data_IF_851440627369
#
_entry.id   IF_851440627369
#
_cell.length_a   1.000
_cell.length_b   1.000
_cell.length_c   1.000
_cell.angle_alpha   90.00
_cell.angle_beta   90.00
_cell.angle_gamma   90.00
#
_symmetry.space_group_name_H-M   'P 1'
#
loop_
_entity.id
_entity.type
_entity.pdbx_description
1 polymer ?
#
# COMPACT_ATOMS: atom_id res chain seq x y z
N UNK A 1 23.92 -15.68 -21.99
CA UNK A 1 24.30 -14.98 -20.50
C UNK A 1 24.50 -13.69 -20.65
N UNK A 2 24.80 -12.79 -21.68
CA UNK A 2 24.91 -11.08 -21.66
C UNK A 2 23.67 -10.22 -22.10
N UNK A 3 22.72 -10.65 -22.27
CA UNK A 3 21.38 -10.06 -22.51
C UNK A 3 20.77 -9.71 -21.56
N UNK A 4 20.48 -10.53 -20.35
CA UNK A 4 19.80 -10.63 -19.20
C UNK A 4 20.20 -9.92 -18.09
N UNK A 5 21.38 -9.76 -18.41
CA UNK A 5 22.00 -8.59 -17.59
C UNK A 5 21.98 -7.03 -17.93
N UNK A 6 21.67 -6.55 -19.08
CA UNK A 6 21.44 -5.39 -20.10
C UNK A 6 19.88 -5.18 -19.61
N UNK A 7 19.08 -6.33 -19.90
CA UNK A 7 17.87 -5.85 -19.59
C UNK A 7 17.21 -5.44 -18.06
N UNK A 8 17.81 -6.27 -16.84
CA UNK A 8 18.07 -6.12 -15.49
C UNK A 8 18.68 -4.36 -15.34
N UNK A 9 19.27 -4.51 -15.53
CA UNK A 9 20.69 -2.92 -15.83
C UNK A 9 19.70 -2.14 -16.04
N UNK A 10 18.67 -2.13 -17.19
CA UNK A 10 18.28 -0.76 -17.78
C UNK A 10 17.17 -0.20 -16.59
N UNK A 11 15.95 -1.50 -16.08
CA UNK A 11 15.57 -1.51 -15.38
C UNK A 11 15.86 -0.60 -14.27
N UNK A 12 17.21 -0.79 -13.11
CA UNK A 12 17.74 -0.39 -12.01
C UNK A 12 18.11 0.99 -12.62
N UNK A 13 18.28 1.25 -14.12
CA UNK A 13 19.09 2.75 -14.46
C UNK A 13 17.87 3.76 -14.30
N UNK A 14 16.83 3.22 -15.15
CA UNK A 14 15.92 4.15 -15.27
C UNK A 14 15.25 4.59 -13.49
N UNK A 15 15.08 3.55 -12.64
CA UNK A 15 14.62 4.06 -11.13
C UNK A 15 15.32 4.82 -10.58
N UNK A 16 17.32 4.46 -10.89
CA UNK A 16 18.46 5.39 -10.46
C UNK A 16 17.68 6.80 -11.02
N UNK A 17 17.47 7.24 -11.91
CA UNK A 17 17.56 8.13 -13.01
C UNK A 17 16.33 9.29 -12.70
N UNK A 18 15.32 8.84 -12.10
CA UNK A 18 14.15 8.72 -11.89
C UNK A 18 14.42 9.09 -10.21
N UNK A 19 14.93 8.56 -9.26
CA UNK A 19 15.43 8.82 -8.13
C UNK A 19 15.89 10.52 -8.34
N UNK A 20 17.17 10.31 -9.07
CA UNK A 20 18.08 11.09 -9.17
C UNK A 20 17.62 12.60 -9.85
N UNK A 21 16.36 12.49 -10.71
CA UNK A 21 16.45 13.72 -11.08
C UNK A 21 15.37 14.25 -10.03
N UNK A 22 14.78 13.70 -9.09
CA UNK A 22 13.73 14.24 -7.93
C UNK A 22 14.55 15.09 -7.32
N UNK A 23 15.73 14.30 -6.54
CA UNK A 23 16.25 14.32 -4.95
C UNK A 23 17.91 15.24 -4.66
N UNK A 24 18.27 15.74 -5.99
CA UNK A 24 19.41 16.37 -5.89
C UNK A 24 19.29 17.79 -5.64
N UNK A 25 20.25 18.06 -4.27
CA UNK A 25 21.15 19.49 -5.12
C UNK A 25 22.67 19.63 -4.91
N UNK A 26 22.97 18.55 -5.10
CA UNK A 26 24.78 18.21 -4.95
C UNK A 26 25.00 17.77 -6.11
N UNK A 27 25.84 18.57 -6.76
CA UNK A 27 26.70 18.38 -7.85
C UNK A 27 27.59 16.94 -7.94
N UNK A 28 27.50 16.06 -8.19
CA UNK A 28 29.00 15.28 -8.48
C UNK A 28 29.42 15.52 -9.84
N UNK A 29 30.88 15.46 -10.06
CA UNK A 29 31.79 15.84 -11.30
C UNK A 29 32.47 14.38 -11.26
N UNK A 30 32.34 13.61 -11.99
CA UNK A 30 32.86 12.20 -12.02
C UNK A 30 33.76 12.82 -13.02
N UNK A 31 35.25 12.78 -12.68
CA UNK A 31 36.67 13.24 -13.46
C UNK A 31 37.34 11.64 -13.61
N UNK A 32 36.98 10.70 -14.68
CA UNK A 32 37.70 9.51 -14.88
C UNK A 32 37.63 8.34 -13.54
N UNK A 33 36.73 7.70 -13.99
CA UNK A 33 36.55 6.34 -13.63
C UNK A 33 36.25 6.07 -12.19
N UNK A 34 37.30 6.55 -11.34
CA UNK A 34 38.20 6.15 -9.74
C UNK A 34 37.81 7.22 -8.61
N UNK A 35 37.38 8.55 -9.35
CA UNK A 35 36.85 9.28 -8.31
C UNK A 35 35.63 9.75 -8.09
N UNK A 36 35.32 9.77 -6.50
CA UNK A 36 34.34 10.29 -6.75
C UNK A 36 34.04 11.49 -5.73
N UNK A 37 34.34 12.74 -6.01
CA UNK A 37 34.10 13.86 -5.47
C UNK A 37 32.80 14.51 -4.87
N UNK A 38 32.35 14.35 -3.58
CA UNK A 38 31.07 14.80 -3.28
C UNK A 38 31.09 16.38 -2.88
N UNK A 39 30.83 17.35 -3.13
CA UNK A 39 30.44 18.81 -2.69
C UNK A 39 29.58 19.04 -1.99
N UNK A 40 29.16 19.32 -0.80
CA UNK A 40 27.72 19.86 -0.07
C UNK A 40 27.87 20.98 0.48
N UNK A 41 27.23 21.49 -0.30
CA UNK A 41 27.19 23.24 0.02
C UNK A 41 26.56 23.88 1.74
N UNK A 42 27.32 24.24 2.48
CA UNK A 42 26.88 24.36 3.81
C UNK A 42 27.23 25.99 3.91
N UNK A 43 25.48 26.61 4.10
CA UNK A 43 25.37 27.90 4.00
C UNK A 43 26.40 28.71 5.14
N UNK A 44 27.37 28.58 6.02
CA UNK A 44 28.26 29.06 6.82
C UNK A 44 29.77 29.06 6.65
N UNK A 45 30.39 28.15 5.84
CA UNK A 45 31.73 28.26 5.51
C UNK A 45 31.69 27.11 4.05
N UNK A 46 32.78 27.62 3.34
CA UNK A 46 32.64 26.96 1.91
C UNK A 46 33.27 25.10 1.80
N UNK A 47 33.40 25.15 0.62
CA UNK A 47 33.18 23.50 0.21
C UNK A 47 34.21 22.92 1.51
N UNK A 48 34.04 21.67 1.86
CA UNK A 48 34.91 21.30 3.05
C UNK A 48 35.27 20.04 1.87
N UNK A 49 36.63 19.61 1.53
CA UNK A 49 37.03 18.50 0.90
C UNK A 49 37.08 17.19 1.94
N UNK A 50 36.33 15.71 2.00
CA UNK A 50 36.06 15.11 2.69
C UNK A 50 36.78 13.93 1.65
N UNK A 51 37.84 13.89 2.13
CA UNK A 51 39.23 12.51 1.77
C UNK A 51 38.91 11.17 2.53
N UNK A 52 37.95 10.68 1.60
CA UNK A 52 37.81 9.17 1.91
C UNK A 52 38.76 8.78 1.71
N UNK A 53 39.21 7.66 2.54
CA UNK A 53 40.45 6.96 2.86
C UNK A 53 40.35 5.86 1.90
N UNK A 54 41.08 5.34 1.19
CA UNK A 54 41.10 4.21 0.10
C UNK A 54 41.42 2.44 0.98
N UNK A 55 40.29 1.92 1.99
CA UNK A 55 40.30 0.94 2.71
C UNK A 55 39.25 0.16 3.24
N UNK A 56 39.01 -0.73 2.24
CA UNK A 56 37.67 -1.54 2.44
C UNK A 56 36.19 -0.37 2.50
N UNK A 57 35.82 -0.84 1.16
CA UNK A 57 34.99 -0.47 0.85
C UNK A 57 33.88 -2.19 0.95
N UNK A 58 33.93 -2.71 2.07
CA UNK A 58 33.27 -4.04 2.02
C UNK A 58 31.92 -3.68 1.95
N UNK A 59 31.61 -2.74 0.90
CA UNK A 59 30.13 -2.90 0.34
C UNK A 59 29.68 -4.60 0.42
N UNK A 60 28.08 -4.80 1.41
CA UNK A 60 27.59 -6.23 1.32
C UNK A 60 27.68 -6.38 0.00
N UNK A 61 27.95 -7.68 -0.83
CA UNK A 61 27.41 -8.20 -1.88
C UNK A 61 26.49 -8.74 -1.47
N UNK A 62 25.47 -8.02 -1.71
CA UNK A 62 24.03 -8.63 -1.88
C UNK A 62 23.67 -9.17 -3.20
N UNK A 63 22.79 -10.42 -3.06
CA UNK A 63 22.64 -11.22 -4.24
C UNK A 63 21.83 -10.12 -5.19
N UNK A 64 21.71 -9.97 -6.11
CA UNK A 64 20.56 -9.29 -7.07
C UNK A 64 19.25 -10.07 -6.97
N UNK A 65 19.27 -11.07 -7.31
CA UNK A 65 18.20 -11.79 -6.88
C UNK A 65 17.49 -12.04 -5.88
N UNK A 66 18.11 -11.74 -4.79
CA UNK A 66 17.13 -11.69 -3.71
C UNK A 66 16.22 -10.16 -3.27
N UNK A 67 16.80 -9.32 -3.40
CA UNK A 67 16.33 -8.28 -3.88
C UNK A 67 15.07 -7.95 -4.79
N UNK A 68 15.16 -8.76 -6.51
CA UNK A 68 14.20 -8.91 -7.37
C UNK A 68 13.36 -10.07 -6.58
N UNK A 69 13.08 -10.77 -6.19
CA UNK A 69 12.29 -11.56 -5.30
C UNK A 69 11.15 -10.61 -4.24
N UNK A 70 12.42 -10.19 -3.82
CA UNK A 70 10.80 -9.11 -2.68
C UNK A 70 10.49 -8.31 -3.79
N UNK A 71 10.94 -7.69 -3.97
CA UNK A 71 10.31 -6.49 -5.41
C UNK A 71 8.92 -7.23 -5.79
N UNK A 72 9.65 -8.88 -5.91
CA UNK A 72 7.83 -9.38 -6.79
C UNK A 72 7.36 -9.72 -6.16
N UNK A 73 7.48 -9.76 -4.85
CA UNK A 73 6.38 -10.11 -3.66
C UNK A 73 5.66 -9.22 -3.42
N UNK A 74 6.17 -8.00 -3.62
CA UNK A 74 5.72 -6.97 -2.89
C UNK A 74 4.69 -6.07 -4.32
N UNK A 75 5.48 -6.40 -5.39
CA UNK A 75 4.16 -6.55 -6.54
C UNK A 75 3.14 -7.87 -7.13
N UNK A 76 3.30 -8.52 -6.76
CA UNK A 76 2.42 -9.52 -6.05
C UNK A 76 1.21 -9.08 -5.60
N UNK A 77 1.45 -8.74 -4.87
CA UNK A 77 0.49 -8.42 -3.76
C UNK A 77 -0.26 -6.90 -3.69
N UNK A 78 0.36 -5.81 -4.85
CA UNK A 78 -0.61 -4.86 -5.04
C UNK A 78 -1.18 -5.08 -6.74
N UNK A 79 -0.49 -6.05 -7.08
CA UNK A 79 -1.25 -6.05 -8.38
C UNK A 79 -2.53 -7.17 -7.73
N UNK A 80 -2.64 -8.30 -7.18
CA UNK A 80 -3.31 -9.08 -6.93
C UNK A 80 -5.12 -8.29 -5.93
N UNK A 81 -4.75 -7.06 -5.54
CA UNK A 81 -5.20 -6.24 -4.57
C UNK A 81 -6.52 -5.44 -5.73
N UNK A 82 -5.03 -4.39 -6.82
CA UNK A 82 -6.47 -3.39 -7.44
C UNK A 82 -6.88 -3.90 -9.21
N UNK A 83 -5.55 -4.91 -9.46
CA UNK A 83 -5.81 -5.25 -10.49
C UNK A 83 -7.25 -6.02 -11.04
N UNK A 84 -8.11 -5.95 -10.46
CA UNK A 84 -9.78 -6.70 -11.15
C UNK A 84 -10.52 -5.63 -10.87
N UNK A 85 -10.34 -4.36 -10.46
CA UNK A 85 -11.07 -3.18 -10.49
C UNK A 85 -11.52 -2.43 -11.65
N UNK A 86 -10.78 -2.45 -12.43
CA UNK A 86 -11.79 -2.20 -13.67
C UNK A 86 -12.63 -3.38 -14.53
N UNK A 87 -12.38 -4.59 -13.98
CA UNK A 87 -13.63 -5.91 -14.57
C UNK A 87 -14.74 -5.49 -13.68
N UNK A 88 -15.27 -4.98 -12.57
CA UNK A 88 -16.28 -5.21 -11.99
C UNK A 88 -17.53 -4.51 -12.60
N UNK A 89 -17.57 -4.08 -13.46
CA UNK A 89 -18.65 -3.70 -14.22
C UNK A 89 -18.85 -5.06 -14.99
N UNK A 90 -17.79 -5.37 -16.05
CA UNK A 90 -18.07 -6.81 -17.02
C UNK A 90 -18.48 -7.71 -15.67
N UNK A 91 -17.55 -8.18 -14.41
CA UNK A 91 -18.15 -9.63 -13.75
C UNK A 91 -19.26 -9.37 -13.23
N UNK A 92 -20.22 -8.31 -12.86
CA UNK A 92 -21.85 -7.98 -12.93
C UNK A 92 -22.54 -8.26 -13.33
N UNK A 93 -21.94 -8.25 -14.68
CA UNK A 93 -23.03 -8.41 -16.37
C UNK A 93 -22.78 -10.35 -16.30
N UNK A 94 -21.75 -10.98 -16.00
CA UNK A 94 -21.04 -11.97 -16.76
C UNK A 94 -21.53 -12.98 -15.95
N UNK A 95 -21.35 -12.20 -14.28
CA UNK A 95 -22.04 -13.80 -13.49
C UNK A 95 -23.94 -13.51 -13.35
N UNK A 96 -24.24 -12.29 -14.09
CA UNK A 96 -25.85 -12.01 -13.73
C UNK A 96 -25.97 -11.29 -12.35
N UNK A 97 -25.21 -11.00 -12.05
CA UNK A 97 -24.88 -10.59 -10.30
C UNK A 97 -25.34 -9.12 -10.27
N UNK A 98 -25.85 -9.00 -9.03
CA UNK A 98 -25.94 -7.36 -8.56
C UNK A 98 -24.48 -6.76 -8.04
N UNK A 99 -24.34 -5.07 -8.91
CA UNK A 99 -23.44 -4.75 -8.29
C UNK A 99 -22.51 -4.71 -6.67
N UNK A 100 -23.77 -4.49 -5.95
CA UNK A 100 -23.59 -5.03 -4.51
C UNK A 100 -22.85 -6.05 -3.80
N UNK A 101 -23.38 -7.49 -5.05
CA UNK A 101 -22.52 -8.51 -4.71
C UNK A 101 -20.87 -8.92 -5.08
N UNK A 102 -21.00 -8.06 -6.00
CA UNK A 102 -19.84 -7.97 -6.88
C UNK A 102 -18.62 -7.41 -5.85
N UNK A 103 -19.38 -6.54 -5.25
CA UNK A 103 -18.63 -5.15 -4.41
C UNK A 103 -17.99 -5.72 -3.00
N UNK A 104 -18.75 -6.94 -2.36
CA UNK A 104 -18.44 -7.70 -1.53
C UNK A 104 -16.96 -8.68 -1.71
N UNK A 105 -16.92 -8.48 -2.88
CA UNK A 105 -15.49 -9.33 -3.60
C UNK A 105 -14.02 -8.65 -2.93
N UNK A 106 -14.47 -7.13 -3.10
CA UNK A 106 -13.57 -6.14 -2.38
C UNK A 106 -13.30 -6.34 -0.60
N UNK A 107 -14.84 -6.28 -0.09
CA UNK A 107 -14.87 -6.40 1.36
C UNK A 107 -14.21 -7.43 1.95
N UNK A 108 -14.45 -8.79 1.14
CA UNK A 108 -14.03 -10.06 1.66
C UNK A 108 -12.67 -9.94 1.20
N UNK A 109 -11.69 -9.49 -0.01
CA UNK A 109 -10.54 -9.65 0.05
C UNK A 109 -9.78 -9.10 1.21
N UNK A 110 -10.31 -7.65 1.63
CA UNK A 110 -9.61 -6.64 2.76
C UNK A 110 -10.22 -7.66 3.99
N UNK A 111 -10.87 -7.99 4.48
CA UNK A 111 -11.18 -8.78 5.37
C UNK A 111 -10.46 -10.36 5.51
N UNK A 112 -10.07 -10.71 4.33
CA UNK A 112 -8.87 -12.05 4.04
C UNK A 112 -7.35 -10.88 4.67
N UNK A 113 -6.82 -9.80 4.24
CA UNK A 113 -6.18 -8.83 4.35
C UNK A 113 -5.86 -9.00 6.12
N UNK A 114 -6.90 -8.13 6.29
CA UNK A 114 -6.67 -8.13 7.90
C UNK A 114 -6.39 -9.50 8.97
N UNK A 115 -7.33 -10.32 8.39
CA UNK A 115 -6.83 -11.53 9.07
C UNK A 115 -5.65 -11.67 9.28
N UNK A 116 -4.92 -11.93 7.73
CA UNK A 116 -3.55 -12.44 7.63
C UNK A 116 -2.44 -11.65 8.41
N UNK A 117 -2.92 -10.84 8.96
CA UNK A 117 -2.04 -9.60 9.57
C UNK A 117 -1.64 -9.88 11.03
N UNK A 118 -2.84 -10.32 11.30
CA UNK A 118 -2.51 -10.73 12.92
C UNK A 118 -2.29 -12.42 13.38
N UNK A 119 -2.34 -13.12 11.73
CA UNK A 119 -1.99 -14.66 11.91
C UNK A 119 -0.12 -14.94 11.43
N UNK A 120 -0.11 -14.34 10.39
CA UNK A 120 1.22 -14.77 9.91
C UNK A 120 2.53 -14.11 10.10
N UNK A 121 2.14 -12.68 10.98
CA UNK A 121 3.08 -12.24 11.50
C UNK A 121 3.63 -12.64 12.72
N UNK A 122 3.27 -13.93 13.81
CA UNK A 122 3.13 -14.68 14.99
C UNK A 122 3.53 -15.97 14.23
N UNK A 123 3.31 -16.39 13.48
CA UNK A 123 3.15 -17.87 12.55
C UNK A 123 4.77 -17.72 12.16
N UNK A 124 5.22 -16.57 11.29
CA UNK A 124 6.92 -16.59 11.06
C UNK A 124 7.84 -16.33 11.86
N UNK A 125 7.58 -16.06 12.81
CA UNK A 125 8.21 -15.68 14.15
C UNK A 125 8.63 -16.51 14.78
N UNK A 126 7.61 -18.26 14.94
CA UNK A 126 7.35 -19.29 15.38
C UNK A 126 8.13 -20.17 14.48
N UNK A 127 7.54 -20.62 13.27
CA UNK A 127 8.08 -21.72 12.83
C UNK A 127 9.28 -20.89 11.30
N UNK A 128 9.85 -19.84 11.47
CA UNK A 128 10.63 -18.77 10.27
C UNK A 128 9.77 -18.46 9.20
N UNK A 129 10.43 -17.55 8.44
CA UNK A 129 10.19 -16.87 7.36
C UNK A 129 9.22 -17.14 6.53
N UNK A 130 10.45 -18.20 5.50
CA UNK A 130 9.89 -19.10 4.38
C UNK A 130 8.64 -19.41 4.60
N UNK A 131 8.36 -20.81 5.64
CA UNK A 131 7.35 -21.32 5.25
C UNK A 131 5.90 -21.04 5.53
N UNK A 132 5.43 -19.68 5.96
CA UNK A 132 4.39 -19.17 6.45
C UNK A 132 4.13 -18.57 4.88
N UNK A 133 5.41 -17.92 4.26
CA UNK A 133 5.12 -17.09 3.16
C UNK A 133 4.73 -17.85 1.93
N UNK A 134 5.45 -18.87 1.96
CA UNK A 134 5.22 -20.55 0.74
C UNK A 134 3.80 -20.84 0.97
N UNK A 135 3.10 -20.72 2.05
CA UNK A 135 1.45 -21.01 2.21
C UNK A 135 0.79 -20.33 1.84
N UNK A 136 1.01 -18.86 2.34
CA UNK A 136 -0.03 -18.00 1.76
C UNK A 136 0.40 -17.55 0.65
N UNK A 137 1.38 -17.21 -0.22
CA UNK A 137 1.38 -17.25 -1.77
C UNK A 137 0.66 -18.29 -1.90
N UNK A 138 1.02 -19.08 -2.17
CA UNK A 138 0.31 -20.86 -2.59
C UNK A 138 -1.55 -20.80 -2.22
N UNK A 139 -1.78 -20.35 -1.46
CA UNK A 139 -3.35 -20.05 -0.81
C UNK A 139 -3.78 -19.13 -1.42
N UNK A 140 -3.08 -17.63 -2.04
CA UNK A 140 -3.26 -16.96 -2.87
C UNK A 140 -3.83 -17.48 -4.42
N UNK A 141 -2.56 -18.01 -4.86
CA UNK A 141 -3.01 -18.91 -5.94
C UNK A 141 -3.76 -20.13 -6.17
N UNK A 142 -4.35 -20.51 -5.22
CA UNK A 142 -5.73 -21.33 -5.01
C UNK A 142 -7.10 -20.50 -5.62
N UNK A 143 -6.86 -19.09 -4.07
CA UNK A 143 -7.88 -18.02 -4.47
C UNK A 143 -7.89 -17.58 -6.04
N UNK A 144 -6.96 -17.42 -7.35
CA UNK A 144 -6.91 -16.95 -8.66
C UNK A 144 -7.34 -18.08 -8.73
N UNK A 145 -7.13 -19.04 -9.31
CA UNK A 145 -7.70 -20.27 -9.15
C UNK A 145 -9.34 -20.50 -9.12
N UNK A 146 -9.64 -20.24 -8.14
CA UNK A 146 -11.34 -20.15 -7.34
C UNK A 146 -11.86 -19.19 -8.38
N UNK A 147 -11.42 -18.17 -8.38
CA UNK A 147 -11.90 -16.62 -9.41
C UNK A 147 -11.84 -16.73 -10.65
N UNK A 148 -10.50 -17.47 -11.37
CA UNK A 148 -10.92 -17.76 -12.74
C UNK A 148 -12.16 -18.80 -13.31
N UNK A 149 -12.56 -19.74 -11.96
CA UNK A 149 -13.46 -20.90 -12.80
C UNK A 149 -14.67 -20.54 -11.80
N UNK A 150 -14.81 -19.32 -11.55
CA UNK A 150 -16.07 -18.81 -10.74
C UNK A 150 -17.92 -18.84 -11.63
N UNK A 151 -18.17 -19.82 -10.96
CA UNK A 151 -19.72 -19.92 -12.09
C UNK A 151 -20.54 -19.07 -11.39
N UNK A 152 -20.34 -18.36 -10.36
CA UNK A 152 -21.43 -17.35 -9.61
C UNK A 152 -20.67 -16.33 -8.17
N UNK A 153 -21.17 -15.12 -8.55
CA UNK A 153 -20.77 -14.16 -7.57
C UNK A 153 -19.90 -14.80 -6.02
N UNK A 154 -20.71 -16.14 -5.39
CA UNK A 154 -20.42 -16.62 -3.81
C UNK A 154 -19.13 -17.48 -4.21
N UNK A 155 -18.85 -17.96 -5.19
CA UNK A 155 -17.49 -18.76 -5.32
C UNK A 155 -16.30 -17.96 -6.26
N UNK A 156 -16.80 -16.53 -6.32
CA UNK A 156 -15.96 -15.29 -6.42
C UNK A 156 -15.83 -14.79 -5.47
N UNK A 157 -16.07 -14.36 -4.74
CA UNK A 157 -15.79 -13.90 -2.91
C UNK A 157 -15.43 -15.30 -2.33
N UNK A 158 -15.70 -15.77 -2.43
CA UNK A 158 -14.69 -17.02 -1.15
C UNK A 158 -13.49 -16.79 -2.25
N UNK A 159 -13.17 -17.06 -2.83
CA UNK A 159 -11.80 -16.99 -3.86
C UNK A 159 -11.05 -15.72 -3.96
N UNK A 160 -11.87 -14.42 -3.31
CA UNK A 160 -11.12 -13.47 -2.63
C UNK A 160 -10.97 -13.07 -1.65
N UNK A 161 -11.73 -13.45 -0.37
CA UNK A 161 -11.21 -14.21 0.57
C UNK A 161 -10.34 -14.70 0.66
N UNK A 162 -10.18 -15.71 0.31
CA UNK A 162 -9.08 -16.51 0.03
C UNK A 162 -7.57 -15.97 -0.74
N UNK A 163 -7.84 -15.47 -1.94
CA UNK A 163 -6.90 -14.36 -2.34
C UNK A 163 -6.11 -13.73 -1.40
N UNK A 164 -6.80 -12.59 -0.27
CA UNK A 164 -6.52 -11.63 0.66
C UNK A 164 -5.82 -12.59 1.59
N UNK A 165 -6.24 -13.54 2.24
CA UNK A 165 -5.68 -13.95 3.30
C UNK A 165 -4.56 -14.65 3.21
N UNK A 166 -4.10 -15.10 1.86
CA UNK A 166 -3.42 -15.83 0.98
C UNK A 166 -1.94 -14.71 1.12
N UNK A 167 -2.40 -13.68 0.20
CA UNK A 167 -1.19 -12.39 -0.07
C UNK A 167 -0.90 -11.58 1.20
N UNK A 168 -1.68 -11.36 2.15
CA UNK A 168 -1.80 -10.65 2.94
C UNK A 168 0.20 -10.96 4.00
N UNK A 169 0.56 -12.60 3.69
CA UNK A 169 1.72 -12.62 4.46
C UNK A 169 2.86 -11.78 2.93
N UNK A 170 3.07 -11.99 2.26
CA UNK A 170 3.94 -10.74 1.41
C UNK A 170 4.15 -9.53 2.03
N UNK A 171 2.96 -8.57 2.67
CA UNK A 171 2.98 -7.19 3.82
C UNK A 171 3.79 -7.96 5.16
N UNK A 172 3.56 -8.61 5.39
CA UNK A 172 3.58 -8.88 7.23
C UNK A 172 4.81 -9.40 7.28
N UNK A 173 5.38 -10.53 6.54
CA UNK A 173 6.19 -11.33 6.50
C UNK A 173 7.05 -10.67 5.96
N UNK A 174 7.22 -10.16 4.34
CA UNK A 174 7.79 -9.51 3.95
C UNK A 174 8.50 -8.48 4.15
N UNK A 175 7.80 -7.71 5.19
CA UNK A 175 8.71 -6.39 5.63
C UNK A 175 9.54 -6.93 7.10
N UNK A 176 9.09 -8.19 7.48
CA UNK A 176 9.85 -9.00 8.55
C UNK A 176 11.37 -9.32 7.67
N UNK A 177 11.33 -10.05 6.52
CA UNK A 177 12.39 -10.54 5.69
C UNK A 177 13.35 -9.06 5.82
N UNK A 178 12.85 -8.18 4.79
CA UNK A 178 13.70 -6.88 4.42
C UNK A 178 14.73 -6.85 5.44
N UNK A 179 14.26 -6.36 7.01
CA UNK A 179 14.59 -6.32 7.84
C UNK A 179 15.53 -7.01 8.59
N UNK A 180 15.17 -8.52 8.42
CA UNK A 180 16.12 -9.45 8.73
C UNK A 180 17.25 -9.66 7.82
N UNK A 181 17.71 -9.32 6.92
CA UNK A 181 18.13 -9.72 5.75
C UNK A 181 18.92 -8.48 5.68
N UNK A 182 18.67 -7.24 5.68
CA UNK A 182 19.64 -5.62 5.89
C UNK A 182 19.36 -5.12 6.62
N UNK A 183 20.88 -4.48 7.28
CA UNK A 183 20.69 -3.16 7.97
C UNK A 183 21.12 -2.09 7.82
N UNK A 184 20.94 -0.81 8.30
CA UNK A 184 21.33 0.12 8.39
C UNK A 184 20.79 1.14 6.96
N UNK A 185 22.09 2.12 6.56
CA UNK A 185 22.19 2.33 5.14
C UNK A 185 21.86 1.55 4.15
N UNK A 186 21.97 -0.08 4.27
CA UNK A 186 20.88 -0.87 3.03
C UNK A 186 19.59 -1.23 3.34
N UNK A 187 19.33 -1.21 4.47
CA UNK A 187 18.17 -1.27 5.14
C UNK A 187 17.40 -0.21 4.47
N UNK A 188 17.60 1.32 4.63
CA UNK A 188 17.05 2.38 4.08
C UNK A 188 16.80 2.63 2.58
N UNK A 189 18.21 1.87 1.51
CA UNK A 189 18.21 1.70 0.17
C UNK A 189 17.32 0.98 -0.18
N UNK A 190 16.89 -0.11 0.07
CA UNK A 190 16.16 -1.16 -0.17
C UNK A 190 14.82 -0.89 0.06
N UNK A 191 14.38 -0.48 1.11
CA UNK A 191 13.14 0.01 1.64
C UNK A 191 12.70 1.53 0.90
N UNK A 192 13.28 1.86 0.27
CA UNK A 192 13.24 2.90 -0.91
C UNK A 192 13.09 2.39 -2.12
N UNK A 193 13.90 1.40 -2.28
CA UNK A 193 12.85 0.50 -3.80
C UNK A 193 11.79 0.11 -3.44
N UNK A 194 11.31 -0.79 -2.48
CA UNK A 194 10.43 -1.23 -2.17
C UNK A 194 9.31 -0.31 -2.29
N UNK A 195 9.29 1.11 -1.90
CA UNK A 195 8.23 2.43 -1.74
C UNK A 195 8.26 2.36 -3.11
N UNK A 196 9.01 2.85 -3.87
CA UNK A 196 9.30 3.57 -5.56
C UNK A 196 8.43 1.99 -6.04
N UNK A 197 8.23 0.86 -6.09
CA UNK A 197 7.47 -0.14 -6.61
C UNK A 197 6.51 -0.24 -6.14
N UNK A 198 5.85 -0.08 -4.56
CA UNK A 198 4.96 -0.51 -4.41
C UNK A 198 4.15 0.79 -5.16
N UNK A 199 4.67 1.92 -4.94
CA UNK A 199 3.61 3.06 -5.28
C UNK A 199 3.43 3.26 -7.19
N UNK A 200 4.47 2.44 -7.98
CA UNK A 200 3.95 2.32 -9.45
C UNK A 200 3.35 1.32 -9.57
N UNK A 201 3.43 0.53 -8.72
CA UNK A 201 2.55 -0.78 -9.03
C UNK A 201 1.24 -0.90 -8.59
N UNK A 202 1.32 -0.11 -7.70
CA UNK A 202 -0.59 0.35 -7.16
C UNK A 202 -1.31 1.42 -7.91
N UNK A 203 -0.32 2.38 -9.05
CA UNK A 203 -0.83 3.01 -10.08
C UNK A 203 -1.04 2.24 -10.78
N UNK A 204 0.27 1.46 -11.67
CA UNK A 204 -0.11 0.61 -12.82
C UNK A 204 -0.92 -0.85 -12.77
N UNK A 205 -1.39 -1.39 -11.72
CA UNK A 205 -1.62 -2.35 -11.55
C UNK A 205 -3.62 -2.46 -12.03
N UNK A 206 -4.44 -1.22 -11.84
CA UNK A 206 -5.62 -0.91 -12.01
C UNK A 206 -5.39 -0.81 -13.93
N UNK A 207 -4.41 -0.04 -13.93
CA UNK A 207 -4.13 0.07 -16.05
C UNK A 207 -4.25 -1.16 -16.68
N UNK A 208 -3.23 -2.39 -15.93
CA UNK A 208 -3.29 -3.28 -16.42
C UNK A 208 -3.89 -4.45 -16.41
N UNK A 209 -4.46 -4.19 -15.41
CA UNK A 209 -6.16 -5.04 -15.16
C UNK A 209 -7.84 -4.30 -16.15
N UNK A 210 -7.49 -3.11 -16.77
CA UNK A 210 -8.03 -2.47 -17.84
C UNK A 210 -8.07 -3.22 -19.25
N UNK A 211 -6.55 -3.15 -19.09
CA UNK A 211 -6.06 -3.73 -20.87
C UNK A 211 -6.00 -4.90 -20.89
N UNK A 212 -6.05 -5.50 -19.98
CA UNK A 212 -6.54 -7.35 -19.68
C UNK A 212 -8.01 -7.23 -20.18
N UNK A 213 -8.79 -6.66 -19.55
CA UNK A 213 -9.97 -6.89 -19.42
C UNK A 213 -10.77 -6.79 -21.27
N UNK A 214 -9.96 -5.60 -21.65
CA UNK A 214 -10.58 -5.09 -23.23
C UNK A 214 -10.30 -6.34 -24.06
N UNK A 215 -9.06 -6.96 -23.86
CA UNK A 215 -8.21 -8.31 -24.86
C UNK A 215 -8.75 -9.33 -24.70
N UNK A 216 -8.75 -9.74 -23.22
CA UNK A 216 -9.19 -10.86 -22.91
C UNK A 216 -10.14 -11.37 -21.78
N UNK A 217 -10.74 -10.65 -21.58
CA UNK A 217 -12.19 -10.37 -20.68
C UNK A 217 -11.53 -10.59 -19.15
N UNK A 218 -12.58 -10.92 -18.34
CA UNK A 218 -12.28 -10.63 -16.75
C UNK A 218 -11.38 -11.91 -15.94
N UNK A 219 -11.86 -13.01 -16.55
CA UNK A 219 -11.50 -14.25 -16.13
C UNK A 219 -9.82 -14.00 -16.54
N UNK A 220 -9.23 -13.20 -17.77
CA UNK A 220 -7.69 -13.54 -17.96
C UNK A 220 -7.31 -12.81 -17.27
N UNK A 221 -8.03 -11.69 -15.86
CA UNK A 221 -7.56 -10.68 -15.07
C UNK A 221 -6.92 -12.21 -14.26
N UNK A 222 -7.14 -12.70 -13.26
CA UNK A 222 -7.38 -13.81 -12.34
C UNK A 222 -6.60 -14.50 -13.05
N UNK A 223 -5.87 -15.16 -14.02
CA UNK A 223 -5.73 -16.13 -14.92
C UNK A 223 -3.80 -15.93 -14.76
N UNK A 224 -3.87 -14.44 -15.26
CA UNK A 224 -2.70 -13.59 -15.13
C UNK A 224 -2.22 -13.90 -13.27
N UNK A 225 -3.15 -13.17 -12.75
CA UNK A 225 -3.09 -13.82 -11.36
C UNK A 225 -2.02 -14.63 -10.92
N UNK A 226 -2.83 -15.97 -11.35
CA UNK A 226 -2.72 -17.70 -10.95
C UNK A 226 -0.87 -17.45 -11.67
N UNK A 227 -1.17 -17.36 -13.07
CA UNK A 227 0.35 -17.27 -13.66
C UNK A 227 1.93 -16.55 -12.44
N UNK A 228 1.06 -15.46 -12.42
CA UNK A 228 2.29 -14.58 -11.84
C UNK A 228 2.57 -15.10 -10.38
N UNK A 229 1.71 -15.61 -9.47
CA UNK A 229 1.84 -16.05 -8.40
C UNK A 229 2.75 -17.39 -8.55
N UNK A 230 2.06 -18.38 -9.34
CA UNK A 230 3.20 -19.41 -9.68
C UNK A 230 4.91 -19.31 -9.49
N UNK A 231 4.95 -18.14 -10.71
CA UNK A 231 6.42 -17.89 -10.97
C UNK A 231 7.21 -17.14 -10.04
N UNK A 232 6.45 -15.95 -9.06
CA UNK A 232 7.21 -15.79 -7.79
C UNK A 232 7.09 -16.66 -6.82
N UNK A 233 6.03 -17.78 -6.72
CA UNK A 233 6.14 -18.89 -5.49
C UNK A 233 7.71 -19.88 -5.83
N UNK A 234 7.29 -19.99 -7.40
CA UNK A 234 8.45 -20.90 -7.66
C UNK A 234 10.29 -19.73 -7.41
N UNK A 235 10.21 -18.71 -7.82
CA UNK A 235 11.38 -18.08 -7.42
C UNK A 235 11.56 -17.87 -5.97
N UNK A 236 10.72 -17.58 -5.22
CA UNK A 236 11.01 -16.93 -3.73
C UNK A 236 11.25 -18.69 -2.98
N UNK A 237 10.50 -19.95 -3.52
CA UNK A 237 11.15 -20.97 -2.94
C UNK A 237 12.80 -21.00 -3.10
N UNK A 238 12.97 -20.92 -4.76
CA UNK A 238 14.33 -21.43 -4.85
C UNK A 238 15.62 -19.88 -4.34
N UNK A 239 15.05 -19.55 -4.21
CA UNK A 239 15.99 -18.17 -3.67
C UNK A 239 15.94 -17.73 -2.41
N UNK A 240 14.89 -17.43 -1.67
CA UNK A 240 14.78 -16.94 -0.22
C UNK A 240 15.48 -18.11 0.78
N UNK A 241 16.36 -17.58 1.23
CA UNK A 241 16.47 -18.33 2.53
C UNK A 241 15.37 -18.22 3.37
N UNK A 242 15.90 -19.19 4.81
CA UNK A 242 15.29 -18.89 5.95
C UNK A 242 16.32 -17.85 6.90
N UNK A 243 15.56 -16.41 7.35
CA UNK A 243 15.67 -15.47 7.71
C UNK A 243 15.96 -15.15 9.29
N UNK A 244 14.70 -16.30 9.83
CA UNK A 244 15.06 -16.02 10.95
C UNK A 244 15.36 -17.03 12.19
N UNK A 245 16.59 -16.32 12.53
CA UNK A 245 17.91 -17.33 13.14
C UNK A 245 17.32 -17.50 14.40
N UNK A 246 16.41 -16.69 15.24
CA UNK A 246 15.80 -16.52 16.76
C UNK A 246 14.30 -17.39 16.76
N UNK A 247 13.99 -18.32 16.56
CA UNK A 247 12.85 -18.97 16.51
C UNK A 247 12.24 -18.21 17.99
N UNK A 248 10.61 -17.72 18.16
CA UNK A 248 9.92 -17.36 19.19
C UNK A 248 8.76 -18.25 19.07
N UNK A 249 8.85 -19.61 20.16
CA UNK A 249 8.28 -20.60 20.60
C UNK A 249 6.54 -19.46 20.85
N UNK A 250 6.97 -18.97 21.59
CA UNK A 250 6.11 -18.05 22.43
C UNK A 250 4.93 -17.46 21.47
N UNK A 251 5.74 -16.79 20.43
CA UNK A 251 4.77 -16.00 19.11
C UNK A 251 3.45 -16.43 19.13
N UNK A 252 2.84 -17.19 19.10
CA UNK A 252 1.41 -18.06 18.60
C UNK A 252 1.11 -17.72 20.09
N UNK A 253 1.12 -18.01 21.15
CA UNK A 253 0.54 -18.08 22.33
C UNK A 253 -0.47 -16.71 22.26
N UNK A 254 -1.84 -17.46 22.47
CA UNK A 254 -2.88 -16.07 22.07
C UNK A 254 -3.19 -15.48 23.55
N UNK A 255 -2.63 -16.02 24.71
CA UNK A 255 -2.54 -15.16 25.57
C UNK A 255 -1.42 -14.02 26.07
N UNK A 256 -0.22 -14.14 25.52
CA UNK A 256 0.58 -13.24 25.05
C UNK A 256 0.39 -12.39 23.95
N UNK A 257 -0.28 -13.16 22.66
CA UNK A 257 -0.94 -11.62 21.36
C UNK A 257 -2.49 -10.62 22.08
N UNK A 258 -3.01 -11.78 22.87
CA UNK A 258 -4.08 -11.19 23.39
C UNK A 258 -3.84 -9.46 24.57
N UNK A 259 -2.85 -10.01 25.42
CA UNK A 259 -2.40 -8.90 26.08
C UNK A 259 -1.41 -7.61 25.38
N UNK A 260 -0.48 -8.22 24.46
CA UNK A 260 0.00 -7.19 24.07
C UNK A 260 -0.93 -6.03 22.94
N UNK A 261 -2.28 -6.72 21.95
CA UNK A 261 -3.07 -6.15 21.53
C UNK A 261 -3.58 -5.06 22.39
N UNK A 262 -4.29 -5.93 23.75
CA UNK A 262 -4.86 -4.73 24.76
C UNK A 262 -4.16 -3.88 25.18
N UNK A 263 -2.69 -3.88 25.31
CA UNK A 263 -1.80 -2.57 25.64
C UNK A 263 -1.75 -1.72 24.30
N UNK A 264 -2.21 -1.99 23.34
CA UNK A 264 -2.11 -0.90 22.11
C UNK A 264 -3.05 -0.25 22.15
N UNK A 265 -3.83 -1.08 22.30
CA UNK A 265 -5.93 -0.34 22.49
C UNK A 265 -6.04 0.03 23.41
N UNK A 266 -5.29 0.29 24.34
CA UNK A 266 -5.88 1.16 25.59
C UNK A 266 -4.92 2.47 25.85
N UNK A 267 -3.44 2.14 24.34
CA UNK A 267 -3.10 3.54 24.26
C UNK A 267 -3.70 4.64 23.32
N UNK A 268 -4.17 5.53 23.33
CA UNK A 268 -4.38 6.59 23.11
C UNK A 268 -3.84 7.23 21.63
N UNK A 269 -3.00 7.38 22.37
CA UNK A 269 -1.54 7.05 21.11
C UNK A 269 -1.90 6.83 20.01
N UNK A 270 -2.06 5.44 20.00
CA UNK A 270 -1.59 4.27 18.95
C UNK A 270 -3.19 4.63 18.55
N UNK A 271 -4.04 3.85 19.60
CA UNK A 271 -5.50 4.64 18.96
C UNK A 271 -5.96 5.69 17.81
N UNK A 272 -5.69 6.76 18.50
CA UNK A 272 -5.69 7.82 17.40
C UNK A 272 -5.17 8.09 15.78
N UNK A 273 -3.76 7.57 16.27
CA UNK A 273 -3.08 7.81 14.92
C UNK A 273 -3.54 6.69 13.63
N UNK A 274 -3.92 5.45 14.34
CA UNK A 274 -4.41 3.84 13.69
C UNK A 274 -5.74 4.63 13.15
N UNK A 275 -6.80 5.24 13.99
CA UNK A 275 -8.00 5.39 13.31
C UNK A 275 -8.12 6.17 12.21
N UNK A 276 -7.03 7.46 12.10
CA UNK A 276 -7.37 8.25 10.91
C UNK A 276 -6.27 7.55 9.78
N UNK A 277 -5.69 7.00 9.98
CA UNK A 277 -4.86 5.91 8.91
C UNK A 277 -5.90 4.93 8.60
N UNK A 278 -7.26 4.64 9.41
CA UNK A 278 -8.34 3.64 9.02
C UNK A 278 -9.35 4.61 8.29
N UNK A 279 -9.96 5.40 8.89
CA UNK A 279 -10.91 6.68 7.79
C UNK A 279 -9.80 7.01 6.60
N UNK A 280 -9.15 7.28 6.67
CA UNK A 280 -8.27 7.35 5.10
C UNK A 280 -8.45 5.96 4.09
N UNK A 281 -7.97 5.17 4.78
CA UNK A 281 -7.47 3.99 4.23
C UNK A 281 -9.82 3.85 3.68
N UNK A 282 -10.00 3.61 4.39
CA UNK A 282 -11.78 3.17 4.21
C UNK A 282 -12.41 3.90 3.27
N UNK A 283 -11.81 5.15 2.87
CA UNK A 283 -12.17 6.47 1.60
C UNK A 283 -11.58 6.16 0.95
N UNK A 284 -10.44 5.45 0.21
CA UNK A 284 -9.46 5.02 -0.73
C UNK A 284 -10.34 4.50 -1.35
N UNK A 285 -10.57 2.78 -0.51
CA UNK A 285 -10.97 1.78 -0.99
C UNK A 285 -12.74 1.92 -1.56
N UNK A 286 -13.36 2.95 -0.43
CA UNK A 286 -15.04 3.18 -0.92
C UNK A 286 -14.89 3.79 -2.68
N UNK A 287 -13.50 4.84 -2.59
CA UNK A 287 -13.63 4.93 -3.92
C UNK A 287 -13.46 3.98 -4.74
N UNK A 288 -12.49 3.30 -5.06
CA UNK A 288 -12.20 2.11 -5.61
C UNK A 288 -13.49 0.97 -5.93
N UNK A 289 -13.99 1.08 -4.67
CA UNK A 289 -15.63 0.00 -4.63
C UNK A 289 -16.81 0.85 -5.75
N UNK A 290 -16.89 2.09 -5.81
CA UNK A 290 -17.72 2.51 -6.40
C UNK A 290 -17.13 3.36 -8.14
N UNK A 291 -16.07 3.65 -7.95
CA UNK A 291 -15.51 4.26 -8.99
C UNK A 291 -15.51 3.43 -10.27
N UNK A 292 -15.13 2.17 -10.61
CA UNK A 292 -15.60 1.38 -11.93
C UNK A 292 -17.00 1.68 -12.23
N UNK A 293 -17.82 1.32 -11.54
CA UNK A 293 -19.59 1.78 -11.92
C UNK A 293 -19.83 3.20 -12.35
N UNK A 294 -19.10 3.41 -11.14
CA UNK A 294 -19.70 5.33 -12.05
C UNK A 294 -18.76 5.51 -12.99
N UNK A 295 -17.59 5.48 -13.39
CA UNK A 295 -17.04 5.98 -14.75
C UNK A 295 -17.62 4.90 -15.83
N UNK A 296 -17.67 3.97 -15.41
CA UNK A 296 -17.80 2.92 -16.69
C UNK A 296 -19.27 3.02 -16.87
N UNK A 297 -20.14 2.53 -15.92
CA UNK A 297 -21.26 2.62 -16.39
C UNK A 297 -22.09 3.84 -16.67
N UNK A 298 -22.06 4.61 -15.80
CA UNK A 298 -22.60 5.92 -15.81
C UNK A 298 -21.56 6.89 -16.80
N UNK A 299 -20.36 7.21 -16.81
CA UNK A 299 -20.08 7.95 -17.83
C UNK A 299 -19.40 7.32 -19.15
N UNK A 300 -19.46 6.20 -19.11
CA UNK A 300 -19.29 5.25 -20.53
C UNK A 300 -17.80 4.67 -20.68
N UNK A 301 -16.80 5.25 -19.82
CA UNK A 301 -15.36 5.06 -19.99
C UNK A 301 -15.22 3.42 -20.10
N UNK A 302 -14.05 3.27 -20.55
CA UNK A 302 -13.45 1.76 -20.95
C UNK A 302 -12.84 1.69 -19.96
N UNK A 303 -12.59 0.00 -19.74
CA UNK A 303 -11.83 -0.08 -18.31
C UNK A 303 -10.64 0.41 -18.66
N UNK A 304 -9.50 0.52 -19.42
CA UNK A 304 -8.51 1.24 -19.90
C UNK A 304 -8.34 2.56 -19.47
N UNK A 305 -9.78 3.09 -20.00
CA UNK A 305 -9.45 4.50 -19.69
C UNK A 305 -9.47 4.94 -17.87
N UNK A 306 -10.42 3.99 -17.52
CA UNK A 306 -10.73 4.49 -15.73
C UNK A 306 -9.34 3.58 -15.10
N UNK A 307 -8.85 2.87 -15.94
CA UNK A 307 -7.32 2.09 -15.28
C UNK A 307 -6.29 3.15 -15.57
N UNK A 308 -6.40 4.32 -16.41
CA UNK A 308 -5.14 5.47 -16.01
C UNK A 308 -5.73 6.43 -15.29
N UNK A 309 -7.04 6.91 -14.93
CA UNK A 309 -7.18 7.96 -13.26
C UNK A 309 -6.75 7.50 -12.57
N UNK A 310 -6.62 6.15 -12.10
CA UNK A 310 -5.33 5.88 -11.31
C UNK A 310 -3.96 6.24 -10.94
N UNK A 311 -3.66 6.75 -11.97
CA UNK A 311 -2.44 7.55 -12.10
C UNK A 311 -2.07 9.01 -11.25
N UNK A 312 -3.89 9.75 -11.33
CA UNK A 312 -3.87 10.84 -11.12
C UNK A 312 -3.45 11.05 -9.14
N UNK A 313 -4.21 9.23 -8.62
CA UNK A 313 -4.35 8.80 -7.31
C UNK A 313 -3.19 8.70 -6.50
N UNK A 314 -2.35 7.98 -7.25
CA UNK A 314 -1.02 7.75 -6.97
C UNK A 314 0.09 8.53 -6.79
N UNK A 315 -0.14 10.09 -8.21
CA UNK A 315 0.55 11.15 -8.07
C UNK A 315 -0.28 12.21 -6.69
N UNK A 316 -0.95 11.76 -6.34
CA UNK A 316 -1.15 12.82 -5.55
C UNK A 316 -0.81 12.06 -4.02
N UNK A 317 -0.75 10.85 -3.71
CA UNK A 317 -0.27 10.38 -2.63
C UNK A 317 1.75 10.46 -2.69
N UNK A 318 2.48 10.21 -3.70
CA UNK A 318 3.52 11.25 -4.34
C UNK A 318 3.74 12.43 -4.02
N UNK A 319 2.91 13.54 -3.82
CA UNK A 319 3.10 14.62 -3.89
C UNK A 319 2.91 15.00 -2.77
N UNK A 320 2.10 14.03 -1.64
CA UNK A 320 2.10 14.33 -0.29
C UNK A 320 3.34 13.61 0.84
N UNK A 321 4.21 12.59 0.04
CA UNK A 321 5.62 12.15 -0.08
C UNK A 321 6.62 13.07 0.06
N UNK A 322 6.65 13.51 -0.68
CA UNK A 322 7.63 14.78 -1.49
C UNK A 322 6.84 16.01 -0.13
N UNK A 323 5.98 17.00 -0.10
CA UNK A 323 6.26 17.86 0.85
C UNK A 323 5.90 17.26 1.93
N UNK A 324 5.64 16.36 2.63
CA UNK A 324 5.49 15.40 3.70
C UNK A 324 7.49 15.31 4.26
N UNK A 325 8.08 14.88 3.10
CA UNK A 325 9.53 15.27 3.89
C UNK A 325 10.18 16.49 3.80
N UNK A 326 9.35 17.12 2.94
CA UNK A 326 10.32 18.74 3.41
C UNK A 326 10.00 19.55 4.82
N UNK A 327 8.60 18.81 5.33
CA UNK A 327 7.80 19.60 6.09
C UNK A 327 7.72 18.97 7.73
N UNK A 328 8.48 17.86 7.53
CA UNK A 328 7.75 17.25 8.83
C UNK A 328 8.54 17.07 9.71
N UNK A 329 9.99 17.42 9.55
CA UNK A 329 10.94 18.04 10.40
C UNK A 329 10.86 19.26 10.80
N UNK A 330 9.95 20.21 10.05
CA UNK A 330 10.09 21.21 11.02
C UNK A 330 8.98 21.87 11.80
N UNK A 331 7.54 20.95 11.01
CA UNK A 331 5.72 21.11 11.92
C UNK A 331 5.87 20.54 12.01
N UNK A 332 6.62 18.47 12.32
CA UNK A 332 5.78 17.86 13.40
C UNK A 332 4.73 16.67 12.71
N UNK A 333 4.85 15.51 13.68
CA UNK A 333 4.06 14.34 12.82
C UNK A 333 2.33 14.68 13.01
N UNK A 334 2.08 15.14 14.26
CA UNK A 334 0.71 15.88 14.53
C UNK A 334 0.35 16.68 13.71
N UNK A 335 0.82 17.78 13.38
CA UNK A 335 0.70 18.76 11.85
C UNK A 335 0.60 18.34 10.84
N UNK A 336 1.49 17.29 10.30
CA UNK A 336 1.26 17.22 9.01
C UNK A 336 0.09 16.25 8.93
N UNK A 337 -0.46 15.07 9.88
CA UNK A 337 -2.27 14.29 10.20
C UNK A 337 -3.09 15.77 9.74
N UNK A 338 -3.04 16.28 10.84
CA UNK A 338 -4.21 17.89 10.74
C UNK A 338 -4.16 18.11 8.84
N UNK A 339 -2.90 18.71 8.56
CA UNK A 339 -3.26 18.98 7.20
C UNK A 339 -3.75 17.95 6.50
N UNK A 340 -3.55 16.70 6.12
CA UNK A 340 -4.01 15.27 5.69
C UNK A 340 -5.68 15.66 5.59
N UNK A 341 -5.89 15.51 7.09
CA UNK A 341 -7.29 15.51 7.67
C UNK A 341 -7.83 16.53 6.85
N UNK A 342 -7.51 17.39 7.28
CA UNK A 342 -8.25 18.68 6.38
C UNK A 342 -8.43 18.83 4.67
N UNK A 343 -7.30 18.22 3.38
CA UNK A 343 -7.36 17.89 2.41
C UNK A 343 -8.49 16.55 2.21
N UNK A 344 -8.85 15.61 3.21
CA UNK A 344 -9.18 14.92 2.93
C UNK A 344 -10.74 14.87 3.08
N UNK A 345 -11.10 16.44 4.04
CA UNK A 345 -12.46 16.90 4.60
C UNK A 345 -12.82 18.08 3.03
N UNK A 346 -11.37 18.65 2.42
CA UNK A 346 -12.05 19.55 1.61
C UNK A 346 -12.28 18.58 0.69
N UNK A 347 -11.85 17.55 0.15
CA UNK A 347 -12.05 16.35 -1.01
C UNK A 347 -13.13 16.32 -1.00
N UNK A 348 -13.90 15.70 0.44
CA UNK A 348 -15.40 14.92 0.47
C UNK A 348 -16.63 16.11 0.35
N UNK A 349 -16.23 17.54 1.05
CA UNK A 349 -16.68 18.23 0.33
C UNK A 349 -17.03 18.84 -0.85
N UNK A 350 -15.92 19.08 -1.38
CA UNK A 350 -16.02 20.13 -3.19
C UNK A 350 -16.51 18.47 -3.72
N UNK A 351 -16.01 17.39 -3.63
CA UNK A 351 -17.42 16.58 -4.40
C UNK A 351 -18.86 16.29 -3.92
N UNK A 352 -19.08 17.06 -2.87
CA UNK A 352 -20.45 16.64 -2.31
C UNK A 352 -21.10 18.08 -3.21
N UNK A 353 -20.14 19.16 -3.17
CA UNK A 353 -21.09 20.38 -3.56
C UNK A 353 -21.22 19.89 -5.31
N UNK A 354 -20.21 19.90 -5.64
CA UNK A 354 -20.31 19.33 -7.25
C UNK A 354 -21.06 18.61 -7.47
N UNK A 355 -21.52 17.82 -6.85
CA UNK A 355 -22.48 16.75 -6.97
C UNK A 355 -24.07 17.28 -6.71
N UNK A 356 -23.99 18.20 -5.72
CA UNK A 356 -25.59 18.72 -5.80
C UNK A 356 -25.52 19.65 -6.43
N UNK A 357 -24.51 20.15 -7.50
CA UNK A 357 -24.31 21.27 -8.87
C UNK A 357 -25.20 20.26 -9.52
N UNK A 358 -25.58 19.29 -9.84
CA UNK A 358 -25.40 18.61 -10.86
C UNK A 358 -23.98 18.21 -12.00
N UNK A 359 -23.18 18.44 -11.63
CA UNK A 359 -21.87 18.65 -12.65
C UNK A 359 -21.54 17.06 -11.77
N UNK A 360 -21.26 16.21 -13.14
CA UNK A 360 -20.49 14.95 -13.30
C UNK A 360 -19.79 14.80 -14.47
N UNK A 361 -19.15 15.64 -14.66
CA UNK A 361 -18.02 15.39 -15.55
C UNK A 361 -16.99 15.17 -15.06
N UNK A 362 -16.04 14.27 -16.00
CA UNK A 362 -14.97 13.20 -15.43
C UNK A 362 -13.89 14.08 -14.46
N UNK A 363 -13.80 15.09 -14.97
CA UNK A 363 -12.70 16.20 -14.41
C UNK A 363 -13.38 16.85 -12.76
N UNK A 364 -14.63 17.20 -12.63
CA UNK A 364 -15.32 17.34 -11.48
C UNK A 364 -15.34 16.61 -10.35
N UNK A 365 -15.21 15.20 -10.47
CA UNK A 365 -15.03 14.08 -10.05
C UNK A 365 -13.54 14.09 -9.28
N UNK A 366 -12.68 13.79 -10.69
CA UNK A 366 -11.19 13.15 -9.99
C UNK A 366 -10.10 14.37 -9.45
N UNK A 367 -10.73 15.73 -9.72
CA UNK A 367 -10.20 17.06 -8.63
C UNK A 367 -10.45 16.41 -6.95
N UNK A 368 -11.65 16.78 -6.84
CA UNK A 368 -12.09 16.39 -5.43
C UNK A 368 -11.34 14.80 -5.05
N UNK A 369 -11.60 14.14 -5.48
CA UNK A 369 -11.00 12.75 -5.59
C UNK A 369 -9.21 12.62 -4.98
N UNK A 370 -8.60 13.16 -6.20
CA UNK A 370 -7.18 13.56 -6.04
C UNK A 370 -7.00 14.33 -5.02
N UNK A 371 -7.60 15.53 -4.28
CA UNK A 371 -7.35 16.32 -3.46
C UNK A 371 -7.90 15.22 -2.08
N UNK A 372 -8.13 14.57 -2.28
CA UNK A 372 -8.87 13.58 -0.77
C UNK A 372 -7.57 12.66 -0.41
N UNK A 373 -7.12 12.16 -1.85
CA UNK A 373 -5.96 10.92 -1.99
C UNK A 373 -4.79 11.76 -1.04
N UNK A 374 -4.64 13.26 -1.78
CA UNK A 374 -3.31 13.61 -1.09
C UNK A 374 -3.11 13.61 -0.08
N UNK A 375 -4.51 14.05 0.54
CA UNK A 375 -4.86 14.17 2.17
C UNK A 375 -4.72 12.63 2.93
N UNK A 376 -5.13 11.64 2.30
CA UNK A 376 -4.87 10.67 2.80
C UNK A 376 -3.56 10.34 3.03
N UNK A 377 -2.40 10.50 1.85
CA UNK A 377 -1.34 10.05 2.11
C UNK A 377 -0.46 11.07 2.81
N UNK A 378 -0.56 11.97 3.25
CA UNK A 378 -0.11 12.68 4.22
C UNK A 378 -0.68 12.00 5.95
N UNK A 379 -1.79 11.77 6.11
CA UNK A 379 -2.27 10.91 6.98
C UNK A 379 -1.61 9.84 7.10
N UNK A 380 -1.66 8.77 6.09
CA UNK A 380 -0.54 7.40 6.65
C UNK A 380 0.63 7.39 6.84
N UNK A 381 1.47 8.44 5.84
CA UNK A 381 3.11 8.40 6.32
C UNK A 381 3.72 8.98 7.90
N UNK A 382 2.23 10.17 8.63
CA UNK A 382 2.41 10.46 9.59
C UNK A 382 1.59 9.75 10.66
N UNK A 383 0.50 9.06 10.19
CA UNK A 383 -0.24 8.13 11.41
C UNK A 383 0.57 6.78 11.75
N UNK A 384 1.29 6.72 10.68
CA UNK A 384 2.30 5.25 10.77
C UNK A 384 3.66 5.74 11.31
N UNK A 385 3.98 6.29 11.43
CA UNK A 385 5.34 6.84 12.08
C UNK A 385 4.76 7.29 13.80
N UNK A 386 3.65 7.99 14.21
CA UNK A 386 2.85 8.11 14.93
C UNK A 386 2.38 6.98 16.34
N UNK A 387 2.06 6.01 15.48
CA UNK A 387 1.37 5.24 15.62
C UNK A 387 2.66 3.77 16.36
N UNK A 388 4.02 4.06 15.49
CA UNK A 388 5.07 3.36 15.94
C UNK A 388 5.90 4.11 16.86
N UNK A 389 6.19 4.89 17.22
CA UNK A 389 7.19 5.63 17.94
C UNK A 389 6.82 5.28 19.30
N UNK A 390 5.63 5.12 20.22
CA UNK A 390 6.12 4.52 21.34
C UNK A 390 6.42 3.52 22.03
N UNK A 391 6.24 2.18 20.88
CA UNK A 391 6.32 0.99 20.98
C UNK A 391 7.30 0.52 20.14
N UNK A 392 8.50 0.79 20.60
CA UNK A 392 9.86 0.26 19.58
C UNK A 392 10.26 -0.96 19.77
N UNK A 393 9.79 -1.99 20.73
CA UNK A 393 10.34 -3.24 21.85
C UNK A 393 9.01 -4.08 20.97
N UNK A 394 7.65 -3.63 20.61
CA UNK A 394 6.82 -4.51 20.27
C UNK A 394 6.04 -3.98 18.51
N UNK A 395 7.41 -4.07 17.63
CA UNK A 395 7.33 -3.09 16.29
C UNK A 395 6.41 -4.19 15.33
N UNK A 396 6.92 -5.31 15.37
CA UNK A 396 6.15 -6.41 14.74
C UNK A 396 4.59 -6.49 15.11
N UNK A 397 3.92 -6.79 16.29
CA UNK A 397 2.84 -6.86 17.22
C UNK A 397 2.12 -5.06 16.81
N UNK A 398 2.92 -4.21 16.40
CA UNK A 398 2.20 -2.44 16.56
C UNK A 398 2.00 -2.88 15.08
N UNK A 399 2.49 -3.10 14.04
CA UNK A 399 2.80 -3.15 12.54
C UNK A 399 1.56 -4.15 12.25
N UNK A 400 0.97 -5.29 12.49
CA UNK A 400 0.15 -6.08 12.75
C UNK A 400 -1.14 -5.77 13.14
N UNK A 401 -1.41 -5.28 14.26
CA UNK A 401 -2.62 -4.33 14.46
C UNK A 401 -3.02 -3.23 13.80
N UNK A 402 -1.99 -2.16 13.33
CA UNK A 402 -1.87 -1.35 12.63
C UNK A 402 -2.47 -1.46 11.63
N UNK A 403 -1.62 -2.52 10.65
CA UNK A 403 -2.56 -2.88 9.52
C UNK A 403 -3.64 -3.75 9.25
N UNK A 404 -4.31 -4.36 10.07
CA UNK A 404 -4.94 -5.53 10.56
C UNK A 404 -6.39 -4.44 10.78
N UNK A 405 -6.10 -3.26 11.31
CA UNK A 405 -7.32 -2.51 11.69
C UNK A 405 -8.05 -1.51 10.43
N UNK A 406 -6.84 -0.91 9.46
CA UNK A 406 -6.88 -0.21 8.63
C UNK A 406 -7.42 -0.92 7.31
N UNK A 407 -7.05 -2.50 7.27
CA UNK A 407 -8.04 -3.69 6.10
C UNK A 407 -9.29 -3.85 6.94
N UNK A 408 -9.82 -4.01 7.91
CA UNK A 408 -10.55 -4.34 8.61
C UNK A 408 -11.89 -2.88 8.40
N UNK A 409 -11.12 -1.85 8.52
CA UNK A 409 -11.78 -0.73 8.04
C UNK A 409 -12.28 -0.47 6.49
N UNK A 410 -11.32 -0.89 5.76
CA UNK A 410 -11.81 -0.87 4.30
C UNK A 410 -12.57 -1.69 4.29
N UNK A 411 -12.69 -3.33 4.60
CA UNK A 411 -13.68 -4.39 4.36
C UNK A 411 -15.02 -4.00 5.03
N UNK A 412 -15.51 -3.01 5.90
CA UNK A 412 -16.47 -2.67 6.78
C UNK A 412 -16.94 -1.19 5.88
N UNK A 413 -16.13 -0.68 5.17
CA UNK A 413 -16.42 0.76 4.41
C UNK A 413 -17.40 -0.12 3.09
N UNK A 414 -16.56 -1.26 2.22
CA UNK A 414 -16.94 -1.70 1.10
C UNK A 414 -17.99 -2.61 1.46
N UNK A 415 -18.12 -3.33 2.52
CA UNK A 415 -19.53 -4.18 2.69
C UNK A 415 -20.81 -3.28 3.16
N UNK A 416 -20.39 -1.94 3.36
CA UNK A 416 -21.27 -0.88 3.80
C UNK A 416 -22.14 -0.49 2.24
N UNK A 417 -21.14 -0.28 1.89
CA UNK A 417 -21.36 0.17 0.30
C UNK A 417 -22.27 -0.67 -0.19
N UNK A 418 -22.12 -1.72 -0.42
CA UNK A 418 -22.46 -3.09 -1.05
C UNK A 418 -24.10 -3.19 -0.46
N UNK A 419 -24.13 -2.73 1.25
CA UNK A 419 -25.94 -2.68 1.56
C UNK A 419 -26.73 -1.44 1.23
N UNK A 420 -25.68 -0.05 0.75
CA UNK A 420 -26.91 1.13 0.43
C UNK A 420 -27.24 0.78 -0.78
N UNK A 421 -28.34 0.98 -1.14
CA UNK A 421 -28.96 1.52 -2.12
C UNK A 421 -29.43 2.97 -2.40
N UNK A 422 -28.61 3.62 -3.91
CA UNK A 422 -28.35 4.70 -4.96
C UNK A 422 -26.93 4.79 -4.66
N UNK A 423 -25.93 3.91 -5.68
CA UNK A 423 -24.90 4.11 -5.89
C UNK A 423 -24.51 5.34 -7.14
N UNK A 424 -23.67 5.99 -6.86
CA UNK A 424 -23.34 6.91 -7.41
C UNK A 424 -22.28 8.52 -6.84
N UNK A 425 -21.97 9.12 -7.24
CA UNK A 425 -21.44 10.08 -7.60
C UNK A 425 -21.58 10.72 -5.65
N UNK A 426 -22.67 11.07 -5.45
CA UNK A 426 -23.46 11.51 -4.43
C UNK A 426 -22.95 10.28 -2.90
N UNK A 427 -23.08 9.14 -3.09
CA UNK A 427 -23.36 8.29 -1.80
C UNK A 427 -21.46 8.19 -1.49
N UNK A 428 -20.58 8.74 -2.82
CA UNK A 428 -19.35 8.30 -2.86
C UNK A 428 -18.77 9.81 -2.07
N UNK A 429 -19.46 10.81 -2.23
CA UNK A 429 -19.24 12.38 -1.59
C UNK A 429 -19.15 12.32 -0.35
N UNK A 430 -20.59 11.78 0.30
CA UNK A 430 -21.11 11.30 1.30
C UNK A 430 -20.06 11.00 2.42
N UNK A 431 -19.85 9.68 2.13
CA UNK A 431 -18.96 8.44 2.61
C UNK A 431 -17.21 9.09 3.07
N UNK A 432 -16.86 9.81 1.60
CA UNK A 432 -15.56 10.67 1.83
C UNK A 432 -15.62 11.99 2.84
N UNK A 433 -16.75 12.52 2.92
CA UNK A 433 -17.27 13.59 3.69
C UNK A 433 -16.95 13.49 4.98
N UNK A 434 -17.78 12.03 5.92
CA UNK A 434 -18.01 11.52 6.84
C UNK A 434 -16.70 11.06 7.61
N UNK A 435 -16.31 10.23 6.56
CA UNK A 435 -14.70 9.40 7.09
C UNK A 435 -13.97 10.37 7.47
N UNK A 436 -13.33 11.88 6.64
CA UNK A 436 -12.87 13.20 6.61
C UNK A 436 -13.12 13.53 7.95
N UNK A 437 -14.07 14.01 8.25
CA UNK A 437 -14.61 14.40 9.81
C UNK A 437 -14.46 13.36 10.88
N UNK A 438 -14.74 12.21 10.80
CA UNK A 438 -14.49 11.29 11.53
C UNK A 438 -12.79 11.16 11.81
N UNK A 439 -12.21 11.47 10.86
CA UNK A 439 -10.57 11.22 11.18
C UNK A 439 -9.91 12.85 11.77
N UNK A 440 -11.27 13.89 11.78
CA UNK A 440 -10.52 15.16 12.14
C UNK A 440 -11.15 14.72 13.92
N UNK A 441 -12.05 14.56 14.16
CA UNK A 441 -12.40 13.90 15.93
C UNK A 441 -11.40 12.94 15.90
N UNK A 442 -10.66 11.97 15.21
CA UNK A 442 -9.78 11.05 16.22
C UNK A 442 -8.35 12.01 16.10
N UNK A 443 -8.05 12.74 15.41
CA UNK A 443 -7.16 13.26 15.16
C UNK A 443 -7.31 14.22 16.49
N UNK A 444 -7.90 15.09 16.82
CA UNK A 444 -8.55 16.17 17.87
C UNK A 444 -8.26 15.64 19.48
N UNK A 445 -8.93 15.00 19.33
CA UNK A 445 -8.55 13.43 20.42
C UNK A 445 -7.44 13.01 21.23
N UNK A 446 -6.09 12.72 19.69
CA UNK A 446 -4.91 12.70 20.09
C UNK A 446 -4.19 14.15 20.24
N UNK A 447 -4.43 15.37 19.65
CA UNK A 447 -3.70 16.29 19.79
C UNK A 447 -4.00 16.97 21.43
N UNK A 448 -5.18 16.76 21.47
CA UNK A 448 -5.39 17.47 23.17
C UNK A 448 -4.58 16.30 24.42
N UNK A 449 -3.84 15.32 23.46
CA UNK A 449 -2.79 14.79 24.93
C UNK A 449 -1.55 14.72 24.90
N UNK A 450 -0.90 14.96 23.39
CA UNK A 450 0.54 15.55 22.78
C UNK A 450 0.95 16.68 23.56
N UNK A 451 -0.32 17.60 23.73
CA UNK A 451 0.35 19.27 24.43
C UNK A 451 0.17 18.82 25.73
N UNK A 452 -0.36 17.84 26.25
CA UNK A 452 -0.49 17.43 28.08
C UNK A 452 0.75 16.42 28.37
N UNK A 453 1.69 15.96 27.14
CA UNK A 453 2.94 15.15 27.67
C UNK A 453 3.61 16.48 27.69
N UNK A 454 3.76 17.68 26.58
CA UNK A 454 5.10 18.12 26.58
C UNK A 454 4.75 19.91 27.21
N UNK A 455 3.83 19.28 28.33
CA UNK A 455 4.15 20.52 29.34
C UNK A 455 4.04 19.68 30.90
#
# INVERSE_FOLDING_TARGET
MNSDRRFAMGIFYFADVVAYALFSNTFVLLVNNDIVISLVRNHSKGYLMHQEHPGQTDTPKIDPWLIFVILMLMALMQTTTDQYIPSLPAITTALNSTEASIQLTISMFMLGLSISHIFYGPLSDKIGRKPPLMFGVGLSILGSLFCFFAPNASVLILGRFLQGFGIGCCNSVGRSLVRDLFTDRLLAKIGSYVGVVSIFIMAASPTLGGFIQEMAGWQANFLFLFVFGILVWLLAFSILPETNKHLNPEATKIKVMAKNYFTLLRSKVFVGYTLCACFAFAGMVSYLTIAPFLFQNTLGLSPLEFGRLTFFIAGAICFSGIVNSLLVMRKGISFMVCTGVLFMIAGGLSLLLITILGWSQIYFIMIPITLFSAGAGFTFINAFAGAFHPFPQMAGTVGALYASMQDLSAALASGFIAGIKGYGQYSLAMILLILGLSSLVAWYYLGLQDDAISN
#
